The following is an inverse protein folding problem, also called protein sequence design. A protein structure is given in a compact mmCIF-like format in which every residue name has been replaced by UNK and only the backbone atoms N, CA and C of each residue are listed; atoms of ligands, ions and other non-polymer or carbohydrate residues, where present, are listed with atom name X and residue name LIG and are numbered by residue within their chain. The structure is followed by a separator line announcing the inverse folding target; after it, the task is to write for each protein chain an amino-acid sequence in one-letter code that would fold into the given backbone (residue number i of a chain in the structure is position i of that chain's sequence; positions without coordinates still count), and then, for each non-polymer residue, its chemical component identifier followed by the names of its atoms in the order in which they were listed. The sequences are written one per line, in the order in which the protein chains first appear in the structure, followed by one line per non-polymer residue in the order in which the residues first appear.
data_IF_568914200880
#
_entry.id   IF_568914200880
#
_cell.length_a   1.000
_cell.length_b   1.000
_cell.length_c   1.000
_cell.angle_alpha   90.00
_cell.angle_beta   90.00
_cell.angle_gamma   90.00
#
_symmetry.space_group_name_H-M   'P 1'
#
loop_
_entity.id
_entity.type
_entity.pdbx_description
1 polymer ?
#
# COMPACT_ATOMS: atom_id res chain seq x y z
N UNK A 1 -28.74 -6.78 -11.59
CA UNK A 1 -28.01 -6.75 -10.54
C UNK A 1 -28.55 -5.74 -9.29
N UNK A 2 -28.51 -6.21 -8.08
CA UNK A 2 -29.60 -5.09 -7.01
C UNK A 2 -28.43 -4.52 -6.31
N UNK A 3 -27.46 -4.98 -5.96
CA UNK A 3 -26.42 -4.10 -5.25
C UNK A 3 -24.65 -3.78 -5.73
N UNK A 4 -24.28 -2.91 -6.05
CA UNK A 4 -22.69 -3.29 -6.23
C UNK A 4 -21.91 -3.36 -4.80
N UNK A 5 -20.75 -4.17 -4.96
CA UNK A 5 -19.98 -4.09 -3.64
C UNK A 5 -18.33 -4.10 -4.12
N UNK A 6 -18.38 -2.76 -2.73
CA UNK A 6 -16.73 -2.91 -2.88
C UNK A 6 -15.88 -3.12 -1.79
N UNK A 7 -15.07 -3.78 -1.74
CA UNK A 7 -14.23 -4.13 -1.08
C UNK A 7 -12.84 -3.48 -0.72
N UNK A 8 -12.73 -2.62 -0.09
CA UNK A 8 -11.27 -2.31 0.90
C UNK A 8 -10.97 -3.10 1.53
N UNK A 9 -9.33 -2.22 2.41
CA UNK A 9 -8.71 -2.97 3.61
C UNK A 9 -9.45 -2.88 4.90
N UNK A 10 -10.05 -1.42 4.99
CA UNK A 10 -10.33 -1.39 6.37
C UNK A 10 -12.18 -1.86 6.15
N UNK A 11 -12.83 -1.07 4.74
CA UNK A 11 -14.40 -1.41 5.08
C UNK A 11 -14.90 -2.32 4.20
N UNK A 12 -16.00 -2.17 4.35
CA UNK A 12 -16.71 -2.64 2.87
C UNK A 12 -18.19 -2.38 2.89
N UNK A 13 -18.15 -1.86 1.41
CA UNK A 13 -19.23 -0.94 1.12
C UNK A 13 -20.10 -1.80 0.20
N UNK A 14 -21.46 -1.86 0.47
CA UNK A 14 -22.52 -1.71 -0.46
C UNK A 14 -23.43 -1.43 -1.11
N UNK A 15 -23.76 -0.85 -2.19
CA UNK A 15 -24.55 0.18 -3.04
C UNK A 15 -25.42 -0.60 -3.58
N UNK A 16 -26.93 0.11 -3.05
CA UNK A 16 -28.30 -0.74 -3.67
C UNK A 16 -28.10 0.08 -4.78
N UNK A 17 -28.66 -0.57 -5.75
CA UNK A 17 -29.14 0.30 -6.95
C UNK A 17 -30.31 1.00 -7.09
N UNK A 18 -31.20 0.79 -6.43
CA UNK A 18 -32.91 0.71 -6.38
C UNK A 18 -32.57 2.31 -5.42
N UNK A 19 -32.02 2.28 -4.02
CA UNK A 19 -32.42 3.39 -3.61
C UNK A 19 -30.70 4.54 -3.52
N UNK A 20 -30.30 3.95 -4.11
CA UNK A 20 -28.56 4.88 -4.03
C UNK A 20 -28.02 4.78 -2.90
N UNK A 21 -28.35 4.60 -1.86
CA UNK A 21 -27.76 4.83 -0.31
C UNK A 21 -26.63 3.78 -0.99
N UNK A 22 -25.26 3.91 -0.15
CA UNK A 22 -24.34 3.57 -0.23
C UNK A 22 -24.11 3.03 1.58
N UNK A 23 -23.92 1.93 2.30
CA UNK A 23 -23.65 1.40 3.37
C UNK A 23 -22.24 0.98 3.52
N UNK A 24 -21.76 1.19 4.52
CA UNK A 24 -20.59 0.71 4.90
C UNK A 24 -19.98 0.01 6.29
N UNK A 25 -20.23 -0.69 6.47
CA UNK A 25 -19.78 -1.76 7.56
C UNK A 25 -18.26 -1.47 7.21
N UNK A 26 -17.43 -1.75 8.83
CA UNK A 26 -16.19 -1.94 9.30
C UNK A 26 -16.18 -3.55 9.42
N UNK A 27 -15.42 -4.15 9.78
CA UNK A 27 -15.37 -5.50 9.57
C UNK A 27 -14.74 -6.03 10.79
N UNK A 28 -16.62 -6.13 11.36
CA UNK A 28 -16.56 -6.07 12.75
C UNK A 28 -16.93 -7.57 13.30
N UNK A 29 -16.42 -8.80 12.37
CA UNK A 29 -16.34 -10.32 12.68
C UNK A 29 -14.87 -10.51 13.24
N UNK A 30 -14.58 -10.36 14.12
CA UNK A 30 -13.40 -10.81 15.11
C UNK A 30 -13.42 -12.57 15.57
N UNK A 31 -14.87 -12.76 15.10
CA UNK A 31 -15.24 -14.37 15.40
C UNK A 31 -15.76 -15.21 14.09
N UNK A 32 -15.14 -14.63 12.55
CA UNK A 32 -15.11 -15.90 11.79
C UNK A 32 -13.62 -15.51 10.79
N UNK A 33 -12.68 -15.80 11.19
CA UNK A 33 -11.15 -15.41 10.64
C UNK A 33 -10.96 -14.42 10.06
N UNK A 34 -10.92 -13.05 10.97
CA UNK A 34 -9.85 -12.10 10.13
C UNK A 34 -8.50 -13.40 9.92
N UNK A 35 -8.32 -13.46 8.70
CA UNK A 35 -8.02 -14.33 7.65
C UNK A 35 -5.95 -13.57 7.64
N UNK A 36 -5.32 -14.24 8.78
CA UNK A 36 -4.02 -13.90 8.52
C UNK A 36 -3.10 -12.41 7.74
N UNK A 37 -4.08 -13.10 6.53
CA UNK A 37 -3.44 -12.16 5.51
C UNK A 37 -3.42 -10.50 5.38
N UNK A 38 -4.94 -10.68 5.92
CA UNK A 38 -5.60 -8.92 5.78
C UNK A 38 -5.05 -8.25 7.17
N UNK A 39 -4.55 -8.71 8.58
CA UNK A 39 -3.88 -8.34 9.64
C UNK A 39 -2.36 -8.01 8.76
N UNK A 40 -2.00 -8.93 8.15
CA UNK A 40 -0.44 -8.51 7.99
C UNK A 40 -0.37 -7.69 6.70
N UNK A 41 -1.28 -7.38 5.90
CA UNK A 41 -1.37 -6.89 4.34
C UNK A 41 -1.84 -5.52 5.28
N UNK A 42 -2.27 -5.13 6.19
CA UNK A 42 -2.31 -3.63 7.17
C UNK A 42 -1.56 -3.64 8.01
N UNK A 43 -0.70 -4.11 8.54
CA UNK A 43 0.29 -4.15 9.55
C UNK A 43 1.48 -4.14 8.49
N UNK A 44 1.91 -4.27 7.37
CA UNK A 44 2.76 -4.19 6.15
C UNK A 44 2.76 -2.74 6.26
N UNK A 45 1.44 -2.24 5.40
CA UNK A 45 1.10 -1.24 4.63
C UNK A 45 1.15 0.25 5.93
N UNK A 46 0.92 -0.24 6.82
CA UNK A 46 1.16 1.39 7.73
C UNK A 46 2.71 1.54 8.39
N UNK A 47 3.25 0.02 8.35
CA UNK A 47 4.93 0.30 8.48
C UNK A 47 5.54 0.71 7.45
N UNK A 48 4.68 0.26 6.18
CA UNK A 48 5.51 1.06 4.73
C UNK A 48 5.33 2.66 4.28
N UNK A 49 4.30 3.09 5.48
CA UNK A 49 3.80 4.67 5.38
C UNK A 49 4.48 5.06 6.28
N UNK A 50 4.40 4.55 7.48
CA UNK A 50 5.62 5.53 8.38
C UNK A 50 6.87 5.71 8.12
N UNK A 51 7.63 4.20 7.27
CA UNK A 51 8.66 4.47 7.17
C UNK A 51 8.89 5.20 5.81
N UNK A 52 8.13 5.86 4.72
CA UNK A 52 8.03 6.56 3.80
C UNK A 52 7.95 7.88 4.11
N UNK A 53 7.22 8.57 4.99
CA UNK A 53 6.43 9.34 5.69
C UNK A 53 8.15 9.87 6.13
N UNK A 54 8.63 9.48 7.06
CA UNK A 54 10.15 9.36 7.75
C UNK A 54 11.32 9.66 6.53
N UNK A 55 11.40 8.51 5.65
CA UNK A 55 12.12 8.98 4.71
C UNK A 55 12.05 10.35 3.66
N UNK A 56 10.67 10.49 3.49
CA UNK A 56 10.45 12.30 2.48
C UNK A 56 10.90 13.25 3.35
N UNK A 57 10.58 13.37 4.90
CA UNK A 57 10.82 13.83 5.65
C UNK A 57 12.43 14.49 6.01
N UNK A 58 13.47 13.38 5.80
CA UNK A 58 14.77 13.39 6.34
C UNK A 58 15.30 13.94 4.38
N UNK A 59 14.60 13.52 3.62
CA UNK A 59 14.48 13.95 1.99
C UNK A 59 14.61 15.30 1.84
N UNK A 60 13.77 16.07 2.35
CA UNK A 60 13.66 17.19 2.72
C UNK A 60 14.46 18.06 3.30
N UNK A 61 14.75 17.71 4.36
CA UNK A 61 15.91 18.27 5.28
C UNK A 61 17.17 17.86 4.26
N UNK A 62 17.30 17.39 3.58
CA UNK A 62 18.73 16.92 2.72
C UNK A 62 19.01 17.56 1.90
N UNK A 63 17.79 18.59 0.79
CA UNK A 63 17.55 19.11 -0.23
C UNK A 63 18.45 20.35 0.47
N UNK A 64 19.74 20.68 -1.13
CA UNK A 64 20.27 22.05 -0.79
C UNK A 64 19.44 23.12 -1.00
N UNK A 65 18.37 22.87 -1.55
CA UNK A 65 17.10 24.42 -1.49
C UNK A 65 16.89 24.61 -0.38
N UNK A 66 17.15 23.67 0.68
CA UNK A 66 16.20 23.95 2.47
C UNK A 66 17.34 24.87 2.76
N UNK A 67 17.26 25.88 3.56
CA UNK A 67 18.17 26.47 4.35
C UNK A 67 17.99 25.99 5.99
N UNK A 68 18.59 24.56 5.67
CA UNK A 68 19.03 23.68 7.06
C UNK A 68 20.18 23.45 6.68
N UNK A 69 21.23 23.87 7.74
CA UNK A 69 22.93 23.66 7.93
C UNK A 69 23.04 24.15 6.38
N UNK A 70 23.25 25.08 6.20
CA UNK A 70 24.02 25.60 4.42
C UNK A 70 25.60 25.63 4.64
N UNK A 71 25.99 25.43 6.08
CA UNK A 71 27.50 25.58 6.08
C UNK A 71 28.35 24.12 5.75
N UNK A 72 27.34 22.99 5.62
CA UNK A 72 27.72 21.78 6.19
C UNK A 72 27.03 20.51 5.48
N UNK A 73 27.87 21.04 4.25
CA UNK A 73 27.34 19.75 2.42
C UNK A 73 27.28 18.18 3.14
N UNK A 74 28.36 17.90 4.07
CA UNK A 74 28.67 16.44 4.20
C UNK A 74 27.10 15.74 4.92
N UNK A 75 26.95 16.53 5.82
CA UNK A 75 25.51 16.57 6.70
C UNK A 75 24.53 15.98 5.83
N UNK A 76 24.07 17.13 4.98
CA UNK A 76 23.28 16.63 3.81
C UNK A 76 23.42 15.97 3.19
N UNK A 77 24.23 15.13 2.72
CA UNK A 77 24.56 14.18 1.54
C UNK A 77 24.27 12.95 2.64
N UNK A 78 24.68 12.75 4.15
CA UNK A 78 24.27 11.63 4.95
C UNK A 78 22.85 11.46 5.20
N UNK A 79 22.06 12.79 5.09
CA UNK A 79 20.78 13.24 5.40
C UNK A 79 20.14 12.43 4.16
N UNK A 80 20.16 12.99 2.66
CA UNK A 80 20.16 12.08 1.80
C UNK A 80 19.87 10.52 1.93
N UNK A 81 21.48 10.34 2.00
CA UNK A 81 21.83 8.80 2.07
C UNK A 81 20.41 7.66 3.41
N UNK A 82 20.33 8.48 4.27
CA UNK A 82 19.28 8.09 5.15
C UNK A 82 18.34 8.20 4.83
N UNK A 83 17.61 8.80 4.07
CA UNK A 83 16.28 8.88 3.43
C UNK A 83 16.13 8.07 2.36
N UNK A 84 17.06 7.52 1.58
CA UNK A 84 17.54 6.65 0.54
C UNK A 84 17.55 5.50 0.97
N UNK A 85 17.82 4.79 2.04
CA UNK A 85 17.45 3.75 2.97
C UNK A 85 16.36 3.56 3.57
N UNK A 86 15.82 4.93 4.04
CA UNK A 86 14.43 4.19 4.82
C UNK A 86 13.41 4.36 3.65
N UNK A 87 13.57 5.28 2.73
CA UNK A 87 12.53 4.73 1.54
C UNK A 87 12.21 3.08 0.13
N UNK A 88 13.91 2.82 0.54
CA UNK A 88 13.77 0.97 -0.13
C UNK A 88 13.36 0.38 1.34
N UNK A 89 13.59 0.93 2.81
CA UNK A 89 13.10 0.09 3.35
C UNK A 89 11.73 -0.04 3.33
N UNK A 90 11.00 0.83 3.41
CA UNK A 90 9.40 1.41 2.93
C UNK A 90 9.00 0.58 1.70
N UNK A 91 9.81 0.61 0.87
CA UNK A 91 9.24 0.28 -0.67
C UNK A 91 9.24 -1.34 -0.81
N UNK A 92 9.84 -2.24 0.16
CA UNK A 92 9.68 -3.67 -0.02
C UNK A 92 8.23 -4.20 0.83
N UNK A 93 8.25 -3.84 2.15
CA UNK A 93 6.84 -4.15 2.91
C UNK A 93 5.58 -3.50 1.79
N UNK A 94 5.89 -2.69 1.14
CA UNK A 94 4.55 -1.77 0.00
C UNK A 94 4.68 -2.49 -0.76
N UNK A 95 5.29 -3.12 -1.83
CA UNK A 95 5.12 -3.75 -2.75
C UNK A 95 4.87 -5.42 -2.20
N UNK A 96 5.53 -5.98 -1.37
CA UNK A 96 5.07 -7.17 -0.72
C UNK A 96 3.63 -7.45 -0.54
N UNK A 97 3.08 -6.25 0.36
CA UNK A 97 1.77 -6.63 1.00
C UNK A 97 0.72 -6.25 -0.06
N UNK A 98 1.21 -5.46 -1.08
CA UNK A 98 0.26 -5.26 -2.25
C UNK A 98 -0.05 -6.09 -3.33
N UNK A 99 1.38 -6.86 -3.66
CA UNK A 99 1.34 -8.20 -4.32
C UNK A 99 0.26 -9.33 -3.83
N UNK A 100 1.12 -9.61 -2.52
CA UNK A 100 0.23 -10.76 -1.67
C UNK A 100 -1.19 -10.31 -1.88
N UNK A 101 -1.70 -9.12 -1.55
CA UNK A 101 -3.27 -9.26 -1.59
C UNK A 101 -3.65 -9.31 -3.14
N UNK A 102 -3.05 -9.07 -4.26
CA UNK A 102 -3.30 -9.04 -5.49
C UNK A 102 -3.39 -10.62 -5.82
N UNK A 103 -2.60 -11.20 -5.64
CA UNK A 103 -2.44 -12.84 -5.59
C UNK A 103 -3.52 -13.37 -5.18
N UNK A 104 -3.67 -13.09 -3.71
CA UNK A 104 -4.71 -13.61 -2.92
C UNK A 104 -6.47 -13.37 -3.55
N UNK A 105 -6.42 -11.95 -4.24
CA UNK A 105 -7.51 -12.48 -5.55
C UNK A 105 -7.62 -12.84 -6.08
N UNK A 106 -6.81 -13.16 -6.71
CA UNK A 106 -6.78 -13.85 -8.37
C UNK A 106 -7.07 -15.17 -7.95
N UNK A 107 -6.23 -15.59 -7.08
CA UNK A 107 -6.36 -17.26 -6.27
C UNK A 107 -7.68 -17.52 -5.95
N UNK A 108 -8.25 -16.16 -4.81
CA UNK A 108 -9.88 -16.59 -4.52
C UNK A 108 -10.86 -16.77 -5.83
N UNK A 109 -10.32 -15.49 -7.49
CA UNK A 109 -10.95 -15.78 -8.74
C UNK A 109 -10.71 -17.04 -9.10
N UNK A 110 -9.73 -17.21 -9.38
CA UNK A 110 -9.36 -18.95 -10.19
C UNK A 110 -9.68 -20.13 -9.42
N UNK A 111 -9.84 -20.24 -7.97
CA UNK A 111 -10.30 -21.35 -7.54
C UNK A 111 -12.14 -21.56 -7.27
N UNK A 112 -12.97 -20.48 -7.48
CA UNK A 112 -13.98 -20.42 -7.69
C UNK A 112 -14.12 -21.11 -8.82
N UNK A 113 -13.67 -21.01 -10.43
CA UNK A 113 -14.46 -20.99 -11.76
C UNK A 113 -13.48 -22.71 -11.60
N UNK A 114 -12.64 -23.46 -10.69
CA UNK A 114 -12.00 -25.16 -11.01
C UNK A 114 -13.11 -25.83 -10.37
N UNK A 115 -14.09 -25.13 -9.04
CA UNK A 115 -15.28 -25.98 -8.51
C UNK A 115 -16.76 -25.97 -8.98
N UNK A 116 -16.85 -25.11 -10.34
CA UNK A 116 -18.40 -25.38 -10.64
C UNK A 116 -19.38 -25.14 -9.68
N UNK A 117 -19.08 -23.72 -8.96
CA UNK A 117 -19.84 -23.42 -7.92
C UNK A 117 -20.02 -21.65 -8.43
N UNK A 118 -21.26 -21.83 -9.35
CA UNK A 118 -21.33 -20.01 -9.86
C UNK A 118 -21.35 -19.01 -8.86
N UNK A 119 -20.59 -19.28 -7.79
CA UNK A 119 -20.89 -17.82 -6.93
C UNK A 119 -20.32 -16.69 -7.75
N UNK A 120 -21.54 -15.87 -8.26
CA UNK A 120 -21.67 -15.09 -9.06
C UNK A 120 -21.25 -13.31 -8.80
N UNK A 121 -20.22 -13.41 -8.12
CA UNK A 121 -19.55 -12.09 -7.40
C UNK A 121 -18.02 -12.25 -7.99
N UNK A 122 -18.08 -11.72 -8.97
CA UNK A 122 -16.02 -11.35 -9.38
C UNK A 122 -15.41 -10.35 -9.46
N UNK A 123 -14.63 -10.30 -8.29
CA UNK A 123 -14.14 -9.25 -7.82
C UNK A 123 -12.95 -8.45 -8.73
N UNK A 124 -13.01 -6.98 -8.94
CA UNK A 124 -11.76 -6.96 -9.84
C UNK A 124 -11.11 -5.84 -9.16
N UNK A 125 -10.11 -5.61 -9.75
CA UNK A 125 -9.20 -4.87 -8.63
C UNK A 125 -9.69 -3.40 -9.30
N UNK A 126 -9.70 -2.56 -7.85
CA UNK A 126 -9.60 -0.97 -7.49
C UNK A 126 -8.94 -0.75 -7.76
N UNK A 127 -8.75 0.76 -7.84
CA UNK A 127 -8.05 1.66 -8.31
C UNK A 127 -7.24 2.03 -7.00
N UNK A 128 -6.94 1.70 -5.98
CA UNK A 128 -5.95 1.70 -4.47
C UNK A 128 -4.99 0.86 -4.62
N UNK A 129 -5.88 -0.33 -5.31
CA UNK A 129 -4.45 -1.54 -4.74
C UNK A 129 -3.47 -1.68 -6.35
N UNK A 130 -3.71 -0.44 -7.44
CA UNK A 130 -3.07 0.00 -8.68
C UNK A 130 -2.26 1.35 -7.62
N UNK A 131 -2.94 2.06 -7.39
CA UNK A 131 -1.93 3.28 -6.33
C UNK A 131 -1.38 2.46 -5.81
N UNK A 132 -1.42 1.62 -4.84
CA UNK A 132 -0.63 1.21 -4.10
C UNK A 132 0.66 0.71 -4.09
N UNK A 133 0.87 -0.36 -5.37
CA UNK A 133 1.52 -0.49 -6.24
C UNK A 133 2.75 0.35 -6.67
N UNK A 134 2.00 0.89 -7.00
CA UNK A 134 2.53 2.74 -8.35
C UNK A 134 3.50 3.03 -7.07
N UNK A 135 3.17 3.60 -6.08
CA UNK A 135 3.00 4.01 -4.78
C UNK A 135 4.78 3.69 -4.05
N UNK A 136 4.26 1.86 -3.86
CA UNK A 136 5.53 0.95 -3.05
C UNK A 136 6.67 1.30 -4.37
N UNK A 137 6.58 0.86 -5.47
CA UNK A 137 7.50 0.75 -6.53
C UNK A 137 8.41 2.11 -6.47
N UNK A 138 7.45 3.50 -6.81
CA UNK A 138 8.30 4.72 -6.43
C UNK A 138 8.94 5.23 -5.48
N UNK A 139 8.96 4.68 -4.10
CA UNK A 139 9.69 4.79 -3.08
C UNK A 139 10.70 3.90 -3.02
N UNK A 140 10.60 2.42 -3.64
CA UNK A 140 11.85 1.48 -4.03
C UNK A 140 12.97 2.61 -4.69
N UNK A 141 12.25 2.34 -6.25
CA UNK A 141 13.01 2.99 -6.99
C UNK A 141 13.75 4.38 -6.74
N UNK A 142 12.62 5.68 -6.04
CA UNK A 142 13.97 6.75 -5.21
C UNK A 142 15.05 6.37 -4.45
N UNK A 143 14.41 5.46 -3.43
CA UNK A 143 15.67 5.08 -2.29
C UNK A 143 16.75 4.65 -3.32
N UNK A 144 16.64 3.67 -4.13
CA UNK A 144 17.71 2.93 -5.05
C UNK A 144 18.14 4.03 -5.58
N UNK A 145 17.65 4.88 -6.44
CA UNK A 145 18.58 6.18 -7.20
C UNK A 145 19.69 7.23 -5.91
N UNK A 146 18.61 7.41 -4.85
CA UNK A 146 19.35 8.05 -3.78
C UNK A 146 20.41 7.58 -2.96
N UNK A 147 20.63 5.97 -2.80
CA UNK A 147 21.15 5.37 -2.44
C UNK A 147 22.38 5.44 -2.79
N UNK A 148 22.39 5.22 -4.56
CA UNK A 148 23.50 4.52 -5.84
C UNK A 148 23.85 5.84 -6.33
N UNK A 149 23.09 6.93 -6.60
CA UNK A 149 23.81 7.89 -6.84
C UNK A 149 24.36 9.22 -6.04
N UNK A 150 24.45 9.03 -5.21
CA UNK A 150 24.97 10.29 -4.03
C UNK A 150 26.15 9.16 -3.26
N UNK A 151 26.56 7.72 -3.84
CA UNK A 151 27.92 7.51 -3.73
C UNK A 151 29.00 8.47 -4.69
#
# INVERSE_FOLDING_TARGET
QVSTKCRGLWWECVTNVFDGIQTCDEYDSIYAEHSVKLVLTRAMMITADILSGFGFLFLVLGLDCVKFLPDEPLIKLRICLVSGVLLLLAGLPGITGSVWYAVDVYVERSSLLFHNVFLGIQYKFGWSCWLGMAGSLGCFLSGSLLTCCMY
#
